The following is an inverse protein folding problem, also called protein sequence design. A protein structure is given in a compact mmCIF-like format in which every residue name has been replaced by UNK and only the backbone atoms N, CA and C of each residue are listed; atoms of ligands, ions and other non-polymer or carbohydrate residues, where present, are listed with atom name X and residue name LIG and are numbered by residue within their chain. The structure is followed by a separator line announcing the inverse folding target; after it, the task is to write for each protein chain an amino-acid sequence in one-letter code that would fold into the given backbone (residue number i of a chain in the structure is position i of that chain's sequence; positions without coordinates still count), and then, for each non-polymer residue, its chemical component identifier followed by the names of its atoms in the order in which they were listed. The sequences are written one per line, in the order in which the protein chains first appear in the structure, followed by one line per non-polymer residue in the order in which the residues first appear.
data_IF_119655421034
#
_entry.id   IF_119655421034
#
_cell.length_a   1.000
_cell.length_b   1.000
_cell.length_c   1.000
_cell.angle_alpha   90.00
_cell.angle_beta   90.00
_cell.angle_gamma   90.00
#
_symmetry.space_group_name_H-M   'P 1'
#
loop_
_entity.id
_entity.type
_entity.pdbx_description
1 polymer ?
#
# COMPACT_ATOMS: atom_id res chain seq x y z
N UNK A 1 -3.96 -14.79 -2.68
CA UNK A 1 -4.84 -13.48 -2.36
C UNK A 1 -4.82 -12.24 -1.65
N UNK A 2 -3.99 -11.44 -2.27
CA UNK A 2 -3.08 -10.63 -1.18
C UNK A 2 -3.77 -9.05 -1.66
N UNK A 3 -4.06 -8.89 -2.90
CA UNK A 3 -4.11 -7.89 -2.93
C UNK A 3 -5.65 -7.31 -2.71
N UNK A 4 -6.47 -7.59 -2.34
CA UNK A 4 -7.81 -7.09 -1.88
C UNK A 4 -7.69 -6.45 -0.41
N UNK A 5 -6.64 -6.94 0.49
CA UNK A 5 -5.71 -5.93 1.54
C UNK A 5 -5.04 -4.99 1.31
N UNK A 6 -4.56 -4.57 -0.28
CA UNK A 6 -3.94 -3.41 -0.46
C UNK A 6 -4.81 -2.29 -0.73
N UNK A 7 -5.78 -2.78 -1.56
CA UNK A 7 -6.55 -1.76 -2.78
C UNK A 7 -7.46 -0.68 -2.03
N UNK A 8 -7.35 -0.90 -0.19
CA UNK A 8 -8.42 0.12 0.79
C UNK A 8 -8.13 1.10 0.68
N UNK A 9 -6.71 1.11 0.92
CA UNK A 9 -5.76 2.20 1.57
C UNK A 9 -4.71 3.16 0.50
N UNK A 10 -4.88 2.53 -0.50
CA UNK A 10 -3.40 3.28 -1.43
C UNK A 10 -3.75 2.98 -2.64
N UNK A 11 -3.47 4.04 -3.52
CA UNK A 11 -3.74 4.20 -4.83
C UNK A 11 -2.62 3.39 -5.44
N UNK A 12 -3.00 1.72 -6.10
CA UNK A 12 -2.14 0.67 -6.38
C UNK A 12 -2.72 0.27 -7.55
N UNK A 13 -2.39 -0.52 -8.80
CA UNK A 13 -2.42 -0.88 -9.95
C UNK A 13 -2.22 -2.59 -9.44
N UNK A 14 -3.65 -3.46 -9.74
CA UNK A 14 -2.72 -4.73 -9.30
C UNK A 14 -2.85 -5.47 -10.89
N UNK A 15 -1.28 -6.06 -10.86
CA UNK A 15 -1.42 -7.13 -12.29
C UNK A 15 -0.92 -8.28 -11.65
N UNK A 16 -1.87 -9.15 -12.68
CA UNK A 16 -2.30 -10.68 -11.98
C UNK A 16 -1.95 -11.67 -13.22
N UNK A 17 -1.29 -12.91 -13.11
CA UNK A 17 -1.85 -14.02 -14.48
C UNK A 17 -2.40 -14.84 -13.45
N UNK A 18 -3.49 -15.64 -14.96
CA UNK A 18 -4.01 -16.29 -14.42
C UNK A 18 -3.79 -17.70 -14.41
N UNK A 19 -3.38 -18.11 -13.09
CA UNK A 19 -2.91 -19.56 -12.75
C UNK A 19 -3.94 -20.92 -12.74
N UNK A 20 -5.27 -20.90 -12.45
CA UNK A 20 -6.34 -21.83 -12.43
C UNK A 20 -7.44 -20.72 -12.97
N UNK A 21 -8.68 -22.11 -12.89
CA UNK A 21 -9.78 -21.75 -13.62
C UNK A 21 -11.14 -22.20 -12.45
N UNK A 22 -10.50 -21.75 -11.30
CA UNK A 22 -11.32 -21.59 -9.72
C UNK A 22 -12.26 -23.01 -9.70
N UNK A 23 -12.04 -23.99 -10.59
CA UNK A 23 -12.65 -25.29 -10.38
C UNK A 23 -12.16 -25.93 -9.58
N UNK A 24 -12.90 -27.37 -9.09
CA UNK A 24 -12.30 -28.57 -8.14
C UNK A 24 -10.98 -28.85 -8.71
N UNK A 25 -10.59 -28.67 -9.59
CA UNK A 25 -8.94 -29.16 -10.26
C UNK A 25 -7.59 -28.44 -10.40
N UNK A 26 -7.22 -27.83 -8.89
CA UNK A 26 -5.92 -27.28 -8.83
C UNK A 26 -4.69 -27.82 -9.63
N UNK A 27 -4.35 -26.88 -10.61
CA UNK A 27 -3.33 -27.45 -11.38
C UNK A 27 -1.79 -26.68 -11.58
N UNK A 28 -1.12 -27.12 -10.69
CA UNK A 28 -0.13 -25.69 -9.79
C UNK A 28 0.89 -25.37 -11.16
N UNK A 29 1.00 -26.12 -12.26
CA UNK A 29 1.89 -26.26 -13.00
C UNK A 29 1.83 -25.21 -14.00
N UNK A 30 0.81 -24.52 -14.02
CA UNK A 30 0.83 -23.08 -14.52
C UNK A 30 0.93 -21.76 -13.49
N UNK A 31 1.27 -21.87 -12.34
CA UNK A 31 1.61 -20.97 -11.51
C UNK A 31 2.60 -19.99 -12.03
N UNK A 32 3.93 -20.71 -12.06
CA UNK A 32 5.66 -20.07 -12.67
C UNK A 32 4.91 -19.10 -13.70
N UNK A 33 4.12 -20.37 -14.89
CA UNK A 33 3.93 -19.08 -16.35
C UNK A 33 3.05 -18.15 -15.90
N UNK A 34 1.65 -18.05 -15.71
CA UNK A 34 1.43 -16.93 -14.77
C UNK A 34 2.02 -15.90 -14.38
N UNK A 35 3.04 -16.64 -13.82
CA UNK A 35 3.49 -15.12 -12.84
C UNK A 35 4.86 -14.57 -13.54
N UNK A 36 5.48 -15.47 -14.13
CA UNK A 36 6.18 -14.78 -15.24
C UNK A 36 5.55 -13.68 -16.47
N UNK A 37 4.19 -14.52 -17.01
CA UNK A 37 3.76 -13.40 -17.66
C UNK A 37 3.06 -12.03 -17.25
N UNK A 38 2.45 -12.26 -15.76
CA UNK A 38 2.66 -10.62 -15.20
C UNK A 38 3.33 -9.53 -15.24
N UNK A 39 5.08 -10.79 -14.55
CA UNK A 39 6.22 -9.69 -14.49
C UNK A 39 6.57 -9.35 -15.49
N UNK A 40 6.68 -9.84 -17.06
CA UNK A 40 7.00 -9.27 -18.23
C UNK A 40 5.53 -8.26 -18.78
N UNK A 41 4.73 -8.97 -18.40
CA UNK A 41 3.67 -7.21 -18.97
C UNK A 41 3.81 -6.12 -18.01
N UNK A 42 3.69 -6.39 -16.15
CA UNK A 42 4.45 -5.39 -16.05
C UNK A 42 5.83 -4.64 -15.93
N UNK A 43 6.80 -5.40 -16.36
CA UNK A 43 7.83 -4.69 -17.15
C UNK A 43 8.02 -3.43 -18.12
N UNK A 44 6.78 -4.77 -18.89
CA UNK A 44 6.63 -3.67 -20.52
C UNK A 44 5.88 -1.95 -19.64
N UNK A 45 5.17 -2.48 -19.36
CA UNK A 45 3.75 -1.37 -19.00
C UNK A 45 4.81 0.01 -17.86
N UNK A 46 5.23 -0.02 -17.17
CA UNK A 46 6.62 0.79 -16.90
C UNK A 46 7.46 1.47 -17.73
N UNK A 47 7.48 0.86 -19.15
CA UNK A 47 8.21 1.97 -19.72
C UNK A 47 7.04 2.65 -20.30
N UNK A 48 6.26 2.56 -20.18
CA UNK A 48 4.99 3.85 -20.73
C UNK A 48 4.21 4.51 -19.77
N UNK A 49 4.84 4.69 -18.36
CA UNK A 49 4.33 5.18 -17.01
C UNK A 49 5.47 6.46 -17.20
N UNK A 50 4.71 7.58 -17.44
CA UNK A 50 5.87 8.48 -16.78
C UNK A 50 5.98 8.96 -15.55
N UNK A 51 7.43 8.96 -15.02
CA UNK A 51 7.39 9.11 -13.26
C UNK A 51 6.97 10.33 -12.71
N UNK A 52 6.88 11.20 -13.36
CA UNK A 52 6.43 12.50 -12.89
C UNK A 52 4.82 12.36 -12.93
N UNK A 53 4.24 11.43 -13.67
CA UNK A 53 2.31 11.81 -13.39
C UNK A 53 2.22 10.63 -12.50
N UNK A 54 2.98 10.43 -11.90
CA UNK A 54 2.92 9.54 -10.59
C UNK A 54 3.24 10.00 -9.51
N UNK A 55 2.02 10.50 -9.14
CA UNK A 55 2.19 11.29 -7.68
C UNK A 55 2.28 10.59 -5.93
N UNK A 56 2.50 9.13 -6.25
CA UNK A 56 2.23 8.37 -5.35
C UNK A 56 3.34 8.95 -3.88
N UNK A 57 4.37 9.51 -4.22
CA UNK A 57 5.13 9.88 -3.12
C UNK A 57 4.63 11.46 -2.33
N UNK A 58 3.29 11.65 -3.20
CA UNK A 58 3.07 13.09 -1.94
C UNK A 58 2.12 12.54 -1.18
N UNK A 59 1.39 11.57 -1.47
CA UNK A 59 -0.13 11.21 -0.40
C UNK A 59 0.30 10.39 0.18
N UNK A 60 1.67 9.69 0.60
CA UNK A 60 2.26 8.83 1.61
C UNK A 60 2.60 9.80 2.97
N UNK A 61 3.87 10.86 2.38
CA UNK A 61 4.30 11.73 3.14
C UNK A 61 2.70 12.99 3.76
N UNK A 62 2.19 13.41 2.73
CA UNK A 62 1.31 13.76 3.33
C UNK A 62 0.53 13.09 4.89
N UNK A 63 0.04 11.86 4.32
CA UNK A 63 -0.66 11.49 5.31
C UNK A 63 0.28 11.59 6.86
N UNK A 64 1.56 10.87 6.29
CA UNK A 64 2.55 10.82 7.42
C UNK A 64 3.01 12.41 8.41
N UNK A 65 3.16 13.07 7.25
CA UNK A 65 3.12 14.45 7.88
C UNK A 65 1.64 14.68 8.97
N UNK A 66 0.51 14.04 8.29
CA UNK A 66 -0.83 14.24 9.35
C UNK A 66 -0.41 13.18 10.62
N UNK A 67 -0.07 12.30 10.88
CA UNK A 67 -0.25 11.30 11.44
C UNK A 67 1.03 12.14 12.55
N UNK A 68 2.15 12.45 12.33
CA UNK A 68 3.00 13.17 12.65
C UNK A 68 2.58 14.55 13.68
N UNK A 69 2.04 14.95 12.92
CA UNK A 69 1.22 15.96 13.48
C UNK A 69 0.06 15.54 14.71
N UNK A 70 -0.74 14.57 14.89
CA UNK A 70 -1.70 13.93 15.52
C UNK A 70 -0.55 13.40 16.82
N UNK A 71 0.36 13.18 16.66
CA UNK A 71 0.98 12.32 17.77
C UNK A 71 2.04 13.51 18.86
N UNK A 72 2.21 14.50 17.91
CA UNK A 72 3.45 15.80 18.50
C UNK A 72 1.62 16.72 19.24
N UNK A 73 0.95 16.57 19.25
CA UNK A 73 -0.69 17.03 19.67
C UNK A 73 -1.10 16.44 20.93
N UNK A 74 -1.05 15.09 20.96
CA UNK A 74 -1.32 14.02 21.68
C UNK A 74 -0.10 14.51 22.73
N UNK A 75 1.34 14.50 22.72
CA UNK A 75 2.42 14.26 23.54
C UNK A 75 2.34 15.77 24.31
N UNK A 76 1.86 16.80 23.21
CA UNK A 76 1.47 18.06 24.26
C UNK A 76 0.59 18.20 25.12
N UNK A 77 -0.67 17.34 25.07
CA UNK A 77 -1.73 17.34 25.85
C UNK A 77 -1.32 16.29 27.02
N UNK A 78 -0.57 15.15 26.49
CA UNK A 78 -0.07 14.55 27.74
C UNK A 78 0.63 15.13 29.01
N UNK A 79 1.47 15.74 28.53
CA UNK A 79 2.82 16.68 29.41
C UNK A 79 1.69 17.79 30.26
N UNK A 80 0.61 18.51 29.51
CA UNK A 80 0.00 19.55 29.94
C UNK A 80 -0.88 18.80 31.26
N UNK A 81 -1.43 17.61 31.07
CA UNK A 81 -1.82 16.69 31.84
C UNK A 81 -1.26 16.29 33.14
N UNK A 82 -0.34 15.98 32.66
CA UNK A 82 0.50 15.62 34.18
C UNK A 82 0.74 16.81 34.70
N UNK A 83 1.41 18.08 34.15
CA UNK A 83 1.73 19.51 35.22
C UNK A 83 0.59 19.60 35.70
N UNK A 84 -0.66 19.27 35.18
CA UNK A 84 -1.62 20.02 36.06
C UNK A 84 -2.13 18.91 37.18
N UNK A 85 -2.07 17.45 36.86
CA UNK A 85 -1.85 16.81 38.02
C UNK A 85 -0.85 16.99 39.26
N UNK A 86 0.34 17.05 38.82
CA UNK A 86 1.15 17.26 39.85
C UNK A 86 1.37 18.89 40.00
N UNK A 87 0.33 19.67 40.14
CA UNK A 87 -0.05 21.05 40.87
C UNK A 87 -1.27 20.58 41.82
N UNK A 88 -1.83 19.66 41.63
CA UNK A 88 -2.64 19.40 42.22
C UNK A 88 -2.34 18.83 44.10
#
# INVERSE_FOLDING_TARGET
MEAAGLLQNLPCLVIRGICDCADSHKNGNWEEHAAAVAAAFTKELLGYVYPEEVQIQLLVKELLDDILSAVQRTEGNVIETKTNVERM
#
